data_IF_515916227698
#
_entry.id   IF_515916227698
#
_cell.length_a   1.000
_cell.length_b   1.000
_cell.length_c   1.000
_cell.angle_alpha   90.00
_cell.angle_beta   90.00
_cell.angle_gamma   90.00
#
_symmetry.space_group_name_H-M   'P 1'
#
loop_
_entity.id
_entity.type
_entity.pdbx_description
1 polymer ?
#
# COMPACT_ATOMS: atom_id res chain seq x y z
N UNK A 1 -8.60 0.47 -32.15
CA UNK A 1 -7.88 -0.35 -31.62
C UNK A 1 -8.43 0.45 -30.01
N UNK A 2 -8.90 -0.34 -29.56
CA UNK A 2 -9.90 -0.10 -28.38
C UNK A 2 -10.19 -0.88 -27.54
N UNK A 3 -8.77 -0.97 -27.18
CA UNK A 3 -9.24 -1.58 -25.19
C UNK A 3 -9.52 -0.49 -24.31
N UNK A 4 -10.53 -0.37 -24.43
CA UNK A 4 -11.71 0.37 -23.31
C UNK A 4 -11.43 -0.44 -22.07
N UNK A 5 -10.56 -0.39 -21.60
CA UNK A 5 -10.35 -0.94 -20.68
C UNK A 5 -11.25 -0.68 -19.44
N UNK A 6 -12.14 -1.16 -19.46
CA UNK A 6 -13.25 -1.15 -18.55
C UNK A 6 -13.03 -1.11 -16.84
N UNK A 7 -11.67 -0.76 -16.34
CA UNK A 7 -11.21 -0.76 -15.25
C UNK A 7 -12.24 -0.49 -14.65
N UNK A 8 -12.70 -1.50 -13.76
CA UNK A 8 -13.78 -1.19 -12.56
C UNK A 8 -13.28 0.11 -11.40
N UNK A 9 -13.16 1.31 -11.57
CA UNK A 9 -12.98 2.32 -10.59
C UNK A 9 -13.26 1.67 -9.11
N UNK A 10 -12.16 1.99 -8.82
CA UNK A 10 -12.34 1.60 -6.88
C UNK A 10 -13.29 2.30 -6.74
N UNK A 11 -13.92 1.87 -5.63
CA UNK A 11 -15.20 2.66 -5.31
C UNK A 11 -14.90 3.95 -4.22
N UNK A 12 -15.32 4.42 -4.20
CA UNK A 12 -14.86 5.92 -3.07
C UNK A 12 -15.48 5.22 -1.49
N UNK A 13 -16.45 4.31 -1.44
CA UNK A 13 -16.03 4.31 -0.36
C UNK A 13 -14.57 3.01 -0.11
N UNK A 14 -14.38 2.00 -0.86
CA UNK A 14 -13.50 1.09 -0.68
C UNK A 14 -11.89 1.60 -0.90
N UNK A 15 -11.78 2.74 -1.40
CA UNK A 15 -10.67 3.84 -1.76
C UNK A 15 -10.47 4.63 -0.42
N UNK A 16 -11.47 4.91 0.30
CA UNK A 16 -11.53 5.27 1.91
C UNK A 16 -11.43 4.62 2.60
N UNK A 17 -11.58 3.13 2.67
CA UNK A 17 -11.43 2.07 3.56
C UNK A 17 -10.09 1.74 3.42
N UNK A 18 -9.36 1.55 2.16
CA UNK A 18 -8.10 1.44 1.85
C UNK A 18 -6.97 2.00 2.64
N UNK A 19 -7.04 3.64 2.20
CA UNK A 19 -6.95 4.81 2.80
C UNK A 19 -6.27 4.31 4.52
N UNK A 20 -7.50 4.48 5.25
CA UNK A 20 -7.80 3.99 6.77
C UNK A 20 -6.80 3.34 6.66
N UNK A 21 -6.60 1.77 5.90
CA UNK A 21 -5.86 0.73 6.58
C UNK A 21 -4.36 1.14 6.12
N UNK A 22 -4.24 1.57 5.17
CA UNK A 22 -2.86 2.02 4.92
C UNK A 22 -2.28 2.82 6.24
N UNK A 23 -3.03 4.15 6.35
CA UNK A 23 -2.77 4.74 7.65
C UNK A 23 -2.73 3.94 8.78
N UNK A 24 -2.93 3.23 9.09
CA UNK A 24 -2.95 2.31 10.49
C UNK A 24 -1.55 1.56 10.27
N UNK A 25 -0.99 1.01 9.06
CA UNK A 25 0.08 0.33 8.76
C UNK A 25 1.39 1.00 9.15
N UNK A 26 0.97 2.38 8.19
CA UNK A 26 1.81 3.20 8.39
C UNK A 26 2.13 3.23 9.91
N UNK A 27 1.31 4.09 10.71
CA UNK A 27 1.71 4.38 12.12
C UNK A 27 1.82 3.13 12.80
N UNK A 28 1.80 2.19 12.79
CA UNK A 28 2.03 0.73 13.48
C UNK A 28 3.39 0.67 13.37
N UNK A 29 3.76 0.70 11.74
CA UNK A 29 5.14 0.58 11.67
C UNK A 29 5.96 1.37 11.98
N UNK A 30 5.18 2.85 11.66
CA UNK A 30 6.36 3.86 12.62
C UNK A 30 6.53 3.67 13.81
N UNK A 31 5.84 3.32 14.70
CA UNK A 31 5.87 3.45 16.43
C UNK A 31 6.47 2.06 16.48
N UNK A 32 7.00 0.84 15.44
CA UNK A 32 7.15 0.09 15.96
C UNK A 32 6.46 -1.17 16.82
N UNK A 33 4.83 -1.04 16.01
CA UNK A 33 4.01 -2.31 17.09
C UNK A 33 3.66 -3.09 15.80
N UNK A 34 4.12 -3.10 14.75
CA UNK A 34 3.62 -4.03 13.99
C UNK A 34 4.51 -5.18 13.99
N UNK A 35 3.60 -6.43 14.42
CA UNK A 35 4.49 -7.88 14.76
C UNK A 35 5.27 -8.29 13.69
N UNK A 36 6.03 -8.74 13.96
CA UNK A 36 7.51 -9.66 12.58
C UNK A 36 6.79 -10.35 11.69
N UNK A 37 5.76 -10.87 11.93
CA UNK A 37 5.20 -11.47 10.94
C UNK A 37 4.47 -11.38 10.10
N UNK A 38 3.45 -10.36 10.13
CA UNK A 38 2.79 -9.42 9.55
C UNK A 38 3.91 -8.26 8.56
N UNK A 39 5.01 -8.00 9.16
CA UNK A 39 5.79 -7.30 8.62
C UNK A 39 6.36 -8.03 7.27
N UNK A 40 7.16 -9.10 8.00
CA UNK A 40 7.45 -10.38 6.73
C UNK A 40 5.93 -10.88 5.80
N UNK A 41 4.93 -10.55 6.00
CA UNK A 41 4.09 -11.09 4.60
C UNK A 41 3.63 -9.75 3.91
N UNK A 42 3.88 -8.78 4.63
CA UNK A 42 3.84 -7.35 3.89
C UNK A 42 4.80 -7.11 2.43
N UNK A 43 5.92 -7.06 3.54
CA UNK A 43 7.18 -7.09 2.74
C UNK A 43 7.85 -8.22 1.32
N UNK A 44 6.41 -9.01 1.83
CA UNK A 44 6.62 -10.68 0.91
C UNK A 44 5.96 -9.68 -0.62
N UNK A 45 4.50 -9.42 -0.19
CA UNK A 45 3.70 -8.87 -0.78
C UNK A 45 4.12 -7.97 -1.84
N UNK A 46 4.65 -6.59 -0.78
CA UNK A 46 5.03 -5.47 -1.57
C UNK A 46 6.05 -6.08 -2.92
N UNK A 47 7.18 -6.73 -2.27
CA UNK A 47 7.74 -7.43 -3.73
C UNK A 47 7.28 -8.14 -4.62
N UNK A 48 6.44 -8.99 -4.46
CA UNK A 48 6.07 -9.70 -4.98
C UNK A 48 4.98 -8.93 -6.31
N UNK A 49 4.65 -7.47 -5.95
CA UNK A 49 3.89 -6.53 -6.92
C UNK A 49 4.77 -5.48 -7.42
N UNK A 50 6.23 -5.43 -7.82
CA UNK A 50 6.83 -4.34 -7.69
C UNK A 50 6.80 -3.33 -6.77
N UNK A 51 6.36 -3.07 -5.67
CA UNK A 51 6.07 -1.62 -4.47
C UNK A 51 7.31 -1.40 -4.03
N UNK A 52 8.30 -2.92 -3.59
CA UNK A 52 9.56 -3.13 -2.79
C UNK A 52 10.52 -3.76 -3.30
N UNK A 53 11.70 -3.66 -3.33
CA UNK A 53 13.30 -3.77 -3.42
C UNK A 53 12.98 -5.07 -2.53
N UNK A 54 13.86 -6.35 -2.48
CA UNK A 54 14.23 -7.39 -1.97
C UNK A 54 14.92 -6.97 -0.83
N UNK A 55 15.30 -7.17 0.20
CA UNK A 55 16.27 -6.73 1.10
C UNK A 55 15.94 -5.49 1.66
N UNK A 56 15.15 -4.64 1.45
CA UNK A 56 14.39 -3.57 1.92
C UNK A 56 14.21 -2.96 3.03
N UNK A 57 14.48 -1.70 3.65
CA UNK A 57 14.77 -1.66 5.03
C UNK A 57 13.70 -1.15 5.62
N UNK A 58 13.24 -0.80 6.45
CA UNK A 58 12.32 -0.34 7.65
C UNK A 58 11.80 1.28 7.15
N UNK A 59 12.62 2.20 6.59
CA UNK A 59 12.13 3.16 5.91
C UNK A 59 11.66 3.01 4.52
N UNK A 60 12.36 2.34 4.04
CA UNK A 60 11.99 1.78 2.48
C UNK A 60 10.55 1.25 2.62
N UNK A 61 10.04 0.34 3.31
CA UNK A 61 8.65 0.14 3.49
C UNK A 61 8.00 1.10 3.93
N UNK A 62 8.38 2.45 4.81
CA UNK A 62 7.16 3.12 4.89
C UNK A 62 6.62 3.94 3.91
N UNK A 63 8.05 4.48 3.37
CA UNK A 63 7.69 5.20 2.00
C UNK A 63 7.11 4.65 0.68
N UNK A 64 6.95 2.78 0.84
CA UNK A 64 6.08 2.49 -0.07
C UNK A 64 4.80 2.09 0.00
N UNK A 65 4.13 2.41 1.56
CA UNK A 65 3.32 2.34 1.87
C UNK A 65 2.65 4.06 2.10
N UNK A 66 3.02 5.04 1.61
CA UNK A 66 2.96 6.10 1.76
C UNK A 66 3.07 6.32 0.14
N UNK A 67 3.47 5.88 -1.09
CA UNK A 67 3.53 5.93 -1.91
C UNK A 67 2.51 5.07 -2.73
N UNK A 68 1.54 4.52 -1.86
CA UNK A 68 0.83 3.30 -2.02
C UNK A 68 -0.71 3.93 -1.47
N UNK A 69 -0.69 4.81 -0.60
CA UNK A 69 -1.71 5.90 -0.25
C UNK A 69 -1.78 7.18 -1.11
N UNK A 70 -1.11 7.52 -1.17
CA UNK A 70 -1.00 8.82 -2.64
C UNK A 70 -1.50 8.06 -3.78
N UNK A 71 -1.52 7.28 -4.47
CA UNK A 71 -1.74 6.94 -5.52
C UNK A 71 -3.24 6.19 -5.39
N UNK A 72 -3.36 5.24 -4.07
CA UNK A 72 -5.20 5.32 -3.94
C UNK A 72 -5.77 6.61 -3.63
N UNK A 73 -5.38 7.55 -3.02
CA UNK A 73 -5.91 8.91 -3.24
C UNK A 73 -5.72 9.83 -4.48
N UNK A 74 -5.41 9.36 -5.45
CA UNK A 74 -5.23 9.69 -7.07
C UNK A 74 -6.56 9.31 -7.79
N UNK A 75 -7.04 8.24 -6.95
CA UNK A 75 -8.34 7.35 -7.99
C UNK A 75 -9.38 8.17 -7.49
N UNK A 76 -9.56 9.11 -6.11
CA UNK A 76 -10.29 10.00 -5.59
C UNK A 76 -10.53 11.31 -6.57
N UNK A 77 -9.46 11.66 -7.19
CA UNK A 77 -9.46 13.34 -7.66
C UNK A 77 -9.87 12.78 -9.36
#
# INVERSE_FOLDING_TARGET
MDTDSSEHPLAVDDALALISVLAVLEGALASGGLPSDVETVLIRHLVQNDLLLPGADRGELLDALRGLDERVRAVLD
#
